data_IF_087949518927
#
_entry.id   IF_087949518927
#
_cell.length_a   1.000
_cell.length_b   1.000
_cell.length_c   1.000
_cell.angle_alpha   90.00
_cell.angle_beta   90.00
_cell.angle_gamma   90.00
#
_symmetry.space_group_name_H-M   'P 1'
#
loop_
_entity.id
_entity.type
_entity.pdbx_description
1 polymer ?
#
# COMPACT_ATOMS: atom_id res chain seq x y z
N UNK A 1 15.98 -6.06 13.10
CA UNK A 1 14.23 -5.79 13.51
C UNK A 1 13.44 -6.40 11.91
N UNK A 2 12.85 -7.50 12.02
CA UNK A 2 12.32 -8.41 10.97
C UNK A 2 10.90 -8.67 10.67
N UNK A 3 10.40 -6.75 10.83
CA UNK A 3 9.25 -6.46 10.57
C UNK A 3 8.52 -7.13 9.77
N UNK A 4 7.51 -7.80 9.77
CA UNK A 4 6.45 -8.62 9.04
C UNK A 4 5.94 -7.83 8.19
N UNK A 5 6.90 -7.83 6.66
CA UNK A 5 6.20 -6.95 5.78
C UNK A 5 4.39 -6.96 5.39
N UNK A 6 3.81 -6.00 5.70
CA UNK A 6 2.14 -5.63 5.82
C UNK A 6 1.92 -5.32 4.14
N UNK A 7 0.24 -5.24 4.32
CA UNK A 7 -0.04 -4.81 2.89
C UNK A 7 -0.66 -3.09 2.99
N UNK A 8 -0.95 -2.27 1.86
CA UNK A 8 -1.58 -0.98 1.85
C UNK A 8 -2.45 -0.83 1.50
N UNK A 9 -3.82 -0.92 1.34
CA UNK A 9 -5.15 -0.96 0.37
C UNK A 9 -6.32 0.46 0.52
N UNK A 10 -6.44 0.45 -0.21
CA UNK A 10 -7.26 1.70 -0.55
C UNK A 10 -8.54 1.40 0.60
N UNK A 11 -9.33 2.61 1.52
CA UNK A 11 -10.21 2.85 2.44
C UNK A 11 -11.14 2.81 1.64
N UNK A 12 -12.38 2.89 1.80
CA UNK A 12 -13.81 3.02 1.23
C UNK A 12 -14.12 4.59 1.53
N UNK A 13 -14.25 5.05 0.22
CA UNK A 13 -14.56 6.74 0.43
C UNK A 13 -15.83 6.87 0.91
N UNK A 14 -16.59 5.81 0.87
CA UNK A 14 -18.18 6.00 2.00
C UNK A 14 -18.05 6.03 2.88
N UNK A 15 -17.36 4.70 3.18
CA UNK A 15 -16.61 4.29 4.88
C UNK A 15 -15.48 4.50 4.77
N UNK A 16 -15.00 4.95 6.00
CA UNK A 16 -13.59 5.63 5.85
C UNK A 16 -12.67 4.34 6.50
N UNK A 17 -13.41 3.84 7.57
CA UNK A 17 -12.98 2.69 8.36
C UNK A 17 -12.83 0.75 7.57
N UNK A 18 -13.62 1.03 6.50
CA UNK A 18 -13.50 -0.12 6.03
C UNK A 18 -12.64 0.16 4.50
N UNK A 19 -12.34 -1.31 4.20
CA UNK A 19 -11.38 -1.63 2.79
C UNK A 19 -12.17 -1.42 1.99
N UNK A 20 -11.51 -1.00 0.63
CA UNK A 20 -12.67 -0.52 -0.85
C UNK A 20 -13.40 -1.89 -0.76
N UNK A 21 -14.64 -1.83 -1.56
CA UNK A 21 -15.34 -3.30 -1.83
C UNK A 21 -14.39 -4.36 -2.85
N UNK A 22 -13.94 -3.60 -3.73
CA UNK A 22 -12.96 -4.00 -4.68
C UNK A 22 -11.68 -4.95 -4.02
N UNK A 23 -10.79 -4.46 -2.62
CA UNK A 23 -10.28 -4.88 -2.29
C UNK A 23 -10.96 -5.56 -0.69
N UNK A 24 -11.64 -5.51 -0.67
CA UNK A 24 -12.30 -6.14 0.57
C UNK A 24 -12.01 -7.82 0.74
N UNK A 25 -12.33 -8.74 -0.20
CA UNK A 25 -11.93 -9.88 -0.54
C UNK A 25 -9.91 -10.28 0.18
N UNK A 26 -9.19 -9.80 -0.33
CA UNK A 26 -7.98 -9.72 -0.56
C UNK A 26 -7.54 -8.87 0.73
N UNK A 27 -8.29 -7.89 1.52
CA UNK A 27 -7.86 -7.78 3.05
C UNK A 27 -8.14 -8.26 3.96
N UNK A 28 -9.24 -9.69 3.76
CA UNK A 28 -10.31 -10.59 4.62
C UNK A 28 -8.61 -11.76 4.43
N UNK A 29 -8.44 -12.20 2.84
CA UNK A 29 -7.61 -13.33 2.78
C UNK A 29 -6.04 -12.84 3.58
N UNK A 30 -5.65 -11.69 3.18
CA UNK A 30 -4.76 -11.04 4.24
C UNK A 30 -5.04 -11.60 6.44
N UNK A 31 -5.98 -10.79 6.41
CA UNK A 31 -6.14 -10.93 7.74
C UNK A 31 -6.15 -12.83 8.12
N UNK A 32 -6.85 -13.28 7.46
CA UNK A 32 -6.60 -14.85 7.99
C UNK A 32 -5.55 -15.34 7.91
N UNK A 33 -4.96 -15.34 6.68
CA UNK A 33 -3.72 -15.50 6.95
C UNK A 33 -2.54 -15.22 8.20
N UNK A 34 -3.58 -14.02 8.52
CA UNK A 34 -2.45 -13.43 9.92
C UNK A 34 -1.53 -12.34 8.99
N UNK A 35 -1.81 -12.15 7.92
CA UNK A 35 -1.32 -10.85 7.64
C UNK A 35 -1.51 -9.58 8.33
N UNK A 36 -0.30 -8.62 8.45
CA UNK A 36 -0.94 -7.15 8.85
C UNK A 36 -1.11 -6.23 7.24
N UNK A 37 -2.05 -5.47 7.91
CA UNK A 37 -2.08 -4.16 6.80
C UNK A 37 -2.82 -2.97 7.34
N UNK A 38 -2.59 -2.14 6.37
CA UNK A 38 -3.20 -0.56 7.02
C UNK A 38 -4.02 -0.02 5.83
N UNK A 39 -4.98 1.03 5.60
CA UNK A 39 -5.57 1.59 4.87
C UNK A 39 -5.41 2.91 4.55
N UNK A 40 -5.35 3.44 3.43
CA UNK A 40 -4.78 4.72 3.17
C UNK A 40 -6.89 5.30 2.23
N UNK A 41 -6.58 6.88 2.87
CA UNK A 41 -7.92 7.50 1.92
C UNK A 41 -7.56 7.86 0.63
N UNK A 42 -7.94 6.95 -0.60
CA UNK A 42 -7.53 7.19 -1.81
C UNK A 42 -7.69 8.40 -2.18
N UNK A 43 -9.26 8.82 -1.59
CA UNK A 43 -9.77 10.65 -2.24
C UNK A 43 -8.59 11.68 -1.79
N UNK A 44 -8.32 11.30 -0.64
CA UNK A 44 -7.45 12.42 0.06
C UNK A 44 -5.68 12.18 -0.67
N UNK A 45 -5.37 11.30 -1.12
CA UNK A 45 -4.46 10.96 -1.76
C UNK A 45 -4.37 11.54 -3.36
N UNK A 46 -5.91 11.22 -4.03
CA UNK A 46 -5.76 12.43 -5.10
C UNK A 46 -6.18 14.05 -5.39
N UNK A 47 -6.88 14.29 -3.89
CA UNK A 47 -6.68 15.76 -3.52
C UNK A 47 -5.41 16.37 -3.93
N UNK A 48 -4.54 15.46 -2.78
CA UNK A 48 -2.77 15.70 -2.49
C UNK A 48 -2.72 16.46 -1.24
N UNK A 49 -3.53 15.39 -0.10
CA UNK A 49 -3.49 15.77 1.34
C UNK A 49 -2.94 14.31 1.67
N UNK A 50 -1.65 13.99 1.28
CA UNK A 50 -1.10 12.78 1.67
C UNK A 50 -1.10 12.40 3.29
N UNK A 51 -0.85 13.33 3.99
CA UNK A 51 -0.39 13.20 5.43
C UNK A 51 -2.15 13.02 5.74
N UNK A 52 -3.52 13.46 5.60
CA UNK A 52 -4.54 12.60 5.74
C UNK A 52 -4.65 11.52 5.27
N UNK A 53 -3.86 11.42 3.79
CA UNK A 53 -4.25 9.96 3.22
C UNK A 53 -4.17 8.63 4.45
N UNK A 54 -2.71 9.07 5.11
CA UNK A 54 -2.01 7.75 5.67
C UNK A 54 -2.36 8.57 7.24
N UNK A 55 -3.57 9.29 7.20
CA UNK A 55 -3.52 9.65 9.03
C UNK A 55 -3.93 8.24 9.54
N UNK A 56 -4.42 7.07 9.41
CA UNK A 56 -5.12 6.19 9.56
C UNK A 56 -3.96 4.97 9.73
N UNK A 57 -3.05 5.04 9.58
CA UNK A 57 -1.56 4.08 9.02
C UNK A 57 -0.90 4.54 10.40
N UNK A 58 -0.67 3.44 10.99
CA UNK A 58 -0.06 3.31 12.43
C UNK A 58 1.28 3.75 12.04
N UNK A 59 1.70 4.02 12.97
CA UNK A 59 3.36 4.41 12.92
C UNK A 59 4.22 3.60 13.16
N UNK A 60 5.51 3.36 12.23
CA UNK A 60 6.22 2.37 12.53
C UNK A 60 6.01 0.76 12.26
N UNK A 61 4.77 0.84 11.50
CA UNK A 61 4.27 -0.93 11.53
C UNK A 61 4.03 -1.25 10.38
N UNK A 62 5.80 -0.55 9.04
CA UNK A 62 5.45 -0.87 7.70
C UNK A 62 6.94 -1.16 7.80
N UNK A 63 7.49 -2.03 7.10
CA UNK A 63 7.11 -2.14 5.60
C UNK A 63 5.78 -2.17 4.26
N UNK A 64 5.50 -1.88 3.79
CA UNK A 64 4.04 -1.69 3.16
C UNK A 64 4.34 -2.28 1.26
N UNK A 65 3.72 -3.37 1.25
CA UNK A 65 3.21 -3.57 -0.31
C UNK A 65 1.62 -2.39 -0.54
N UNK A 66 1.72 -1.77 -1.72
CA UNK A 66 0.51 -1.12 -2.36
C UNK A 66 -0.16 -1.49 -2.91
N UNK A 67 -1.36 -2.16 -2.37
CA UNK A 67 -2.64 -2.62 -3.18
C UNK A 67 -3.92 -2.23 -2.92
N UNK A 68 -3.60 -0.53 -4.07
CA UNK A 68 -4.54 0.42 -4.40
C UNK A 68 -5.01 0.69 -5.65
N UNK A 69 -5.81 1.18 -5.78
CA UNK A 69 -6.12 1.73 -7.08
C UNK A 69 -5.09 2.74 -8.29
N UNK A 70 -4.98 2.61 -9.26
CA UNK A 70 -3.79 3.44 -9.48
C UNK A 70 -3.65 4.97 -9.22
N UNK A 71 -2.13 5.45 -8.81
CA UNK A 71 -2.39 6.42 -8.63
C UNK A 71 -1.47 7.53 -9.24
N UNK A 72 -1.79 8.61 -9.68
CA UNK A 72 -0.34 9.77 -10.35
C UNK A 72 1.16 9.17 -9.68
N UNK A 73 2.03 9.12 -10.57
CA UNK A 73 3.59 8.98 -9.80
C UNK A 73 3.61 10.21 -8.66
N UNK A 74 3.27 11.10 -8.93
CA UNK A 74 3.41 12.53 -8.02
C UNK A 74 2.93 12.39 -7.10
N UNK A 75 1.17 11.53 -7.09
CA UNK A 75 0.81 11.13 -5.83
C UNK A 75 1.16 10.07 -5.23
N UNK A 76 1.81 9.26 -5.68
CA UNK A 76 2.56 8.38 -5.07
C UNK A 76 3.49 8.57 -4.49
N UNK A 77 4.79 9.69 -4.94
CA UNK A 77 5.67 10.18 -4.58
C UNK A 77 5.44 10.59 -3.41
N UNK A 78 4.23 11.24 -3.00
CA UNK A 78 3.86 12.11 -1.91
C UNK A 78 3.35 10.93 -1.20
N UNK A 79 2.34 10.21 -1.33
CA UNK A 79 2.45 8.94 -0.12
C UNK A 79 3.07 8.51 0.37
N UNK A 80 4.70 7.74 -0.70
CA UNK A 80 5.74 7.38 0.15
C UNK A 80 6.71 8.46 1.11
N UNK A 81 6.41 9.49 0.99
CA UNK A 81 6.86 10.44 1.78
C UNK A 81 5.91 10.98 3.35
N UNK A 82 5.03 11.11 2.56
CA UNK A 82 4.09 10.69 4.38
C UNK A 82 3.88 9.64 4.44
N UNK A 83 4.24 8.21 4.82
CA UNK A 83 4.53 6.62 5.16
C UNK A 83 6.36 7.26 5.89
N UNK A 84 6.78 8.08 5.35
CA UNK A 84 8.32 7.68 5.79
C UNK A 84 7.99 8.53 7.02
N UNK A 85 7.60 9.89 7.18
CA UNK A 85 7.28 10.56 7.62
C UNK A 85 6.59 10.12 9.46
N UNK A 86 5.82 8.83 8.85
CA UNK A 86 5.57 7.74 9.95
C UNK A 86 6.22 6.61 10.32
N UNK A 87 7.69 6.68 9.94
CA UNK A 87 8.60 5.76 10.08
C UNK A 87 8.16 4.18 9.39
N UNK A 88 7.08 4.59 8.54
CA UNK A 88 6.83 3.48 7.38
C UNK A 88 7.32 3.61 6.01
N UNK A 89 7.95 2.57 5.33
CA UNK A 89 8.46 2.50 4.18
C UNK A 89 7.59 1.75 2.75
N UNK A 90 7.41 1.81 1.67
CA UNK A 90 6.96 1.16 0.51
C UNK A 90 7.79 0.50 -0.12
N UNK A 91 7.48 -0.63 -0.26
CA UNK A 91 8.45 -1.59 -0.83
C UNK A 91 8.97 -1.78 -1.92
N UNK A 92 7.86 -1.27 -3.38
CA UNK A 92 7.65 -0.67 -4.27
C UNK A 92 8.13 1.27 -4.26
N UNK A 93 9.60 1.82 -4.16
CA UNK A 93 9.47 3.11 -4.34
C UNK A 93 9.32 3.80 -5.15
N UNK A 94 8.73 5.07 -5.43
CA UNK A 94 8.36 6.44 -5.83
C UNK A 94 9.38 5.73 -7.51
N UNK A 95 10.34 6.08 -7.73
CA UNK A 95 10.48 6.06 -9.33
C UNK A 95 10.57 4.62 -9.83
N UNK A 96 10.44 3.63 -9.10
CA UNK A 96 9.91 1.72 -9.21
C UNK A 96 8.76 1.92 -10.16
N UNK A 97 7.99 2.78 -9.07
CA UNK A 97 6.51 2.64 -9.53
C UNK A 97 6.35 3.53 -11.06
N UNK A 98 7.11 4.87 -10.91
CA UNK A 98 7.15 5.79 -12.21
C UNK A 98 7.52 4.76 -13.57
N UNK A 99 8.43 4.17 -13.35
CA UNK A 99 9.32 2.95 -14.28
C UNK A 99 8.24 1.99 -14.99
N UNK A 100 7.11 1.92 -14.24
CA UNK A 100 6.08 0.86 -14.57
C UNK A 100 5.02 1.24 -15.69
N UNK A 101 5.14 0.48 -16.98
CA UNK A 101 4.27 1.26 -18.07
C UNK A 101 2.99 1.25 -17.55
N UNK A 102 2.19 2.52 -17.89
CA UNK A 102 0.55 2.55 -17.64
C UNK A 102 -0.17 1.94 -17.90
N UNK A 103 -0.38 1.17 -18.40
CA UNK A 103 -0.67 -0.03 -18.75
C UNK A 103 -1.62 -0.55 -17.42
N UNK A 104 -3.13 -0.49 -17.43
CA UNK A 104 -4.32 -0.64 -16.31
C UNK A 104 -4.06 -2.22 -15.47
N UNK A 105 -2.99 -3.07 -15.95
CA UNK A 105 -2.96 -4.27 -15.22
C UNK A 105 -1.46 -4.09 -14.33
N UNK A 106 -1.09 -2.58 -13.86
CA UNK A 106 0.22 -2.71 -13.40
C UNK A 106 -0.20 -3.65 -11.46
N UNK A 107 -1.45 -2.74 -10.92
CA UNK A 107 -1.83 -3.20 -9.82
C UNK A 107 -1.71 -5.26 -9.68
N UNK A 108 -1.92 -5.57 -10.52
CA UNK A 108 -1.21 -7.51 -10.54
C UNK A 108 -0.30 -8.05 -10.87
N UNK A 109 0.91 -7.07 -12.01
CA UNK A 109 1.86 -7.17 -12.35
C UNK A 109 3.07 -7.11 -11.38
N UNK A 110 2.60 -5.82 -10.10
CA UNK A 110 3.22 -6.20 -8.86
C UNK A 110 3.91 -7.19 -8.48
N UNK A 111 2.66 -8.09 -8.81
CA UNK A 111 3.05 -9.11 -7.60
C UNK A 111 4.04 -10.55 -8.23
N UNK A 112 4.31 -10.44 -9.89
CA UNK A 112 4.94 -11.07 -10.11
C UNK A 112 6.95 -10.65 -9.84
N UNK A 113 6.76 -9.37 -9.49
CA UNK A 113 8.73 -9.14 -9.44
C UNK A 113 8.86 -8.88 -8.04
N UNK A 114 7.88 -9.46 -6.75
CA UNK A 114 7.81 -9.09 -5.53
C UNK A 114 8.93 -10.62 -5.55
N UNK A 115 10.06 -10.43 -4.78
CA UNK A 115 11.07 -11.49 -4.33
C UNK A 115 9.91 -12.76 -3.27
N UNK A 116 9.36 -13.40 -4.06
CA UNK A 116 9.01 -14.49 -3.44
C UNK A 116 9.49 -14.51 -1.63
N UNK A 117 8.75 -13.75 -0.65
CA UNK A 117 8.98 -13.37 0.41
C UNK A 117 9.90 -15.22 1.34
N UNK A 118 11.37 -14.53 1.38
CA UNK A 118 12.25 -15.91 1.63
C UNK A 118 11.59 -16.28 2.90
N UNK A 119 11.41 -17.57 2.89
CA UNK A 119 10.87 -18.66 3.96
C UNK A 119 12.50 -18.53 4.37
N UNK A 120 12.27 -19.15 5.85
CA UNK A 120 13.26 -19.50 6.44
C UNK A 120 13.81 -21.00 5.72
N UNK A 121 14.75 -20.77 5.24
CA UNK A 121 15.46 -21.88 4.63
C UNK A 121 16.41 -22.46 6.09
N UNK A 122 16.12 -24.38 5.77
CA UNK A 122 16.89 -24.82 7.03
C UNK A 122 18.22 -24.82 6.94
#
# INVERSE_FOLDING_TARGET
MTGRTGFLFCADPLRPNRPDPHSADEVAAVRAAGGGGALVDHEALLSGDADRAVARVARGSGPYWYRGWMVPSSRYAELEKALAVRGCALLTSAPDYRRAPERADCCRAALLNAPAAAGPHP
#
